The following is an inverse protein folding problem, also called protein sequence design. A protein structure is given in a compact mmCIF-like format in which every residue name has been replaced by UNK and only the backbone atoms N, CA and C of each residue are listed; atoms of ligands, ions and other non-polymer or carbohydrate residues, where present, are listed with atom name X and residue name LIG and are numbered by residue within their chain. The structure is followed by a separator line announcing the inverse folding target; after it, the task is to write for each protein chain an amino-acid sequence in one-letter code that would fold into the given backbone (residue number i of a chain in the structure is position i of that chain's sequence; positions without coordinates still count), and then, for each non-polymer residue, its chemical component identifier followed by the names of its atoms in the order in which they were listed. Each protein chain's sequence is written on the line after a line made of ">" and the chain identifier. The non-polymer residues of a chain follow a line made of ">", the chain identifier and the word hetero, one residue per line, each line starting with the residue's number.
data_IF_194491763930
#
_entry.id   IF_194491763930
#
_cell.length_a   1.000
_cell.length_b   1.000
_cell.length_c   1.000
_cell.angle_alpha   90.00
_cell.angle_beta   90.00
_cell.angle_gamma   90.00
#
_symmetry.space_group_name_H-M   'P 1'
#
loop_
_entity.id
_entity.type
_entity.pdbx_description
1 polymer ?
#
# COMPACT_ATOMS: atom_id res chain seq x y z
N UNK A 1 25.86 -9.74 16.89
CA UNK A 1 25.47 -9.02 15.79
C UNK A 1 25.19 -9.78 14.48
N UNK A 2 24.56 -8.70 13.61
CA UNK A 2 23.87 -9.50 12.21
C UNK A 2 24.71 -8.48 11.36
N UNK A 3 25.61 -8.80 10.55
CA UNK A 3 25.94 -7.93 9.45
C UNK A 3 25.15 -6.84 8.72
N UNK A 4 25.26 -5.38 8.99
CA UNK A 4 24.47 -4.58 8.21
C UNK A 4 24.10 -4.38 6.90
N UNK A 5 25.40 -4.66 6.29
CA UNK A 5 25.15 -4.61 4.85
C UNK A 5 24.67 -5.87 4.17
N UNK A 6 24.72 -6.73 4.76
CA UNK A 6 24.31 -8.32 4.31
C UNK A 6 22.61 -7.99 4.76
N UNK A 7 22.06 -7.40 5.91
CA UNK A 7 20.63 -7.09 6.30
C UNK A 7 19.96 -6.41 5.22
N UNK A 8 20.83 -5.27 5.02
CA UNK A 8 20.04 -4.45 4.02
C UNK A 8 20.06 -4.92 2.43
N UNK A 9 21.22 -6.04 1.57
CA UNK A 9 20.82 -6.14 0.83
C UNK A 9 19.52 -7.24 0.85
N UNK A 10 19.77 -8.39 1.79
CA UNK A 10 18.23 -8.90 1.74
C UNK A 10 16.66 -8.33 1.96
N UNK A 11 16.70 -6.86 2.70
CA UNK A 11 15.78 -6.30 3.22
C UNK A 11 15.03 -5.84 1.78
N UNK A 12 16.13 -5.36 0.74
CA UNK A 12 16.38 -4.20 -0.71
C UNK A 12 15.24 -5.36 -1.21
N UNK A 13 15.33 -6.83 -1.61
CA UNK A 13 14.33 -7.61 -2.24
C UNK A 13 13.34 -8.36 -1.37
N UNK A 14 12.82 -8.01 -0.14
CA UNK A 14 12.12 -8.90 0.79
C UNK A 14 10.45 -8.68 -0.07
N UNK A 15 9.67 -9.73 0.46
CA UNK A 15 8.18 -9.72 -0.01
C UNK A 15 7.72 -10.42 1.37
N UNK A 16 6.34 -10.13 1.12
CA UNK A 16 5.28 -10.42 2.58
C UNK A 16 4.37 -10.88 1.74
N UNK A 17 3.78 -11.95 1.81
CA UNK A 17 2.90 -12.68 0.97
C UNK A 17 1.58 -12.36 1.59
N UNK A 18 1.94 -12.86 3.18
CA UNK A 18 0.10 -12.57 3.86
C UNK A 18 0.09 -11.22 4.70
N UNK A 19 0.03 -10.40 5.10
CA UNK A 19 -0.21 -9.42 5.59
C UNK A 19 -1.98 -8.73 5.69
N UNK A 20 -1.55 -8.00 6.99
CA UNK A 20 -3.51 -7.44 7.20
C UNK A 20 -3.72 -6.60 6.27
N UNK A 21 -2.88 -5.83 5.12
CA UNK A 21 -3.25 -5.01 4.24
C UNK A 21 -3.43 -6.03 2.82
N UNK A 22 -2.83 -7.25 3.00
CA UNK A 22 -2.44 -8.20 1.86
C UNK A 22 -1.08 -8.67 1.31
N UNK A 23 -0.76 -8.74 0.79
CA UNK A 23 0.84 -8.98 0.02
C UNK A 23 1.56 -7.29 -0.57
N UNK A 24 2.82 -7.34 -0.03
CA UNK A 24 3.93 -6.29 0.04
C UNK A 24 5.11 -6.80 -0.43
N UNK A 25 5.41 -5.84 -0.76
CA UNK A 25 6.97 -6.30 -1.63
C UNK A 25 8.25 -5.17 -1.56
N UNK A 26 9.51 -4.97 -1.56
CA UNK A 26 10.28 -3.90 -1.50
C UNK A 26 10.39 -3.58 -3.03
N UNK A 27 10.68 -2.41 -3.11
CA UNK A 27 10.84 -1.87 -4.74
C UNK A 27 12.67 -1.86 -5.04
N UNK A 28 13.11 -2.69 -5.17
CA UNK A 28 14.82 -2.89 -5.09
C UNK A 28 15.45 -1.32 -5.43
N UNK A 29 16.21 -1.05 -4.56
CA UNK A 29 17.26 0.72 -4.59
C UNK A 29 16.20 1.84 -4.31
N UNK A 30 14.94 1.36 -4.10
CA UNK A 30 14.56 2.57 -3.78
C UNK A 30 13.96 2.78 -2.10
N UNK A 31 14.37 1.68 -1.47
CA UNK A 31 13.83 1.74 0.50
C UNK A 31 12.53 1.33 0.54
N UNK A 32 11.41 1.91 -0.74
CA UNK A 32 10.11 1.95 -0.71
C UNK A 32 9.26 0.85 -0.89
N UNK A 33 7.57 0.52 -0.20
CA UNK A 33 7.29 -0.71 -0.55
C UNK A 33 6.01 -0.59 -1.83
N UNK A 34 5.43 -1.62 -2.67
CA UNK A 34 4.71 -1.64 -3.54
C UNK A 34 3.87 -2.34 -2.72
N UNK A 35 2.56 -2.07 -2.24
CA UNK A 35 1.56 -2.55 -1.17
C UNK A 35 -0.17 -2.41 -1.78
N UNK A 36 -1.07 -3.10 -1.28
CA UNK A 36 -2.20 -2.74 -1.51
C UNK A 36 -2.62 -1.16 -0.78
N UNK A 37 -3.12 -0.29 -1.94
CA UNK A 37 -4.27 0.78 -0.97
C UNK A 37 -5.84 0.78 -1.74
N UNK A 38 -6.34 1.53 -0.23
CA UNK A 38 -7.78 1.36 -0.19
C UNK A 38 -8.30 2.19 -0.01
N UNK A 39 -9.75 3.00 -0.78
CA UNK A 39 -10.18 4.17 -0.50
C UNK A 39 -11.13 3.59 0.07
N UNK A 40 -11.57 4.14 1.54
CA UNK A 40 -12.81 4.05 2.33
C UNK A 40 -13.33 5.00 2.52
N UNK A 41 -14.78 4.90 3.34
CA UNK A 41 -15.52 5.81 3.47
C UNK A 41 -15.76 5.69 4.74
N UNK A 42 -15.86 6.91 5.84
CA UNK A 42 -16.56 6.55 7.56
C UNK A 42 -17.79 6.93 7.44
N UNK A 43 -18.24 5.39 7.62
CA UNK A 43 -20.06 5.07 8.13
C UNK A 43 -20.12 4.88 9.32
N UNK A 44 -21.31 5.23 10.12
CA UNK A 44 -20.97 5.14 11.51
C UNK A 44 -20.47 5.01 12.69
N UNK A 45 -19.11 5.62 12.60
CA UNK A 45 -17.90 5.32 13.40
C UNK A 45 -17.17 3.81 12.16
N UNK A 46 -17.19 3.57 11.60
CA UNK A 46 -16.42 2.55 10.70
C UNK A 46 -15.95 2.75 9.17
N UNK A 47 -15.10 2.21 8.90
CA UNK A 47 -14.38 2.47 7.73
C UNK A 47 -14.92 1.62 6.84
N UNK A 48 -15.45 1.30 5.81
CA UNK A 48 -15.62 0.87 4.77
C UNK A 48 -14.97 1.03 3.48
N UNK A 49 -14.48 -0.15 2.82
CA UNK A 49 -13.76 -0.11 1.93
C UNK A 49 -14.56 0.13 0.69
N UNK A 50 -14.61 1.23 0.23
CA UNK A 50 -15.39 1.51 -0.95
C UNK A 50 -14.80 1.37 -2.55
N UNK A 51 -13.30 1.25 -2.85
CA UNK A 51 -12.44 0.94 -3.55
C UNK A 51 -11.25 0.42 -3.42
N UNK A 52 -10.77 -0.87 -3.82
CA UNK A 52 -9.72 -1.45 -3.76
C UNK A 52 -8.58 -1.10 -5.17
N UNK A 53 -7.84 -0.91 -4.77
CA UNK A 53 -6.30 0.23 -6.01
C UNK A 53 -5.39 -0.73 -6.21
N UNK A 54 -5.56 -2.07 -5.36
CA UNK A 54 -4.49 -3.21 -5.57
C UNK A 54 -3.06 -2.41 -5.13
N UNK A 55 -2.01 -3.34 -5.87
CA UNK A 55 -0.36 -2.80 -5.39
C UNK A 55 -0.25 -1.73 -6.23
N UNK A 56 -0.06 -0.83 -5.19
CA UNK A 56 0.60 0.49 -5.68
C UNK A 56 2.39 0.58 -5.76
N UNK A 57 2.38 1.30 -6.40
CA UNK A 57 4.35 1.64 -6.45
C UNK A 57 4.37 3.11 -5.62
N UNK A 58 5.52 2.94 -5.24
CA UNK A 58 5.86 4.86 -4.24
C UNK A 58 5.75 5.35 -5.48
N UNK A 59 4.85 6.83 -5.51
CA UNK A 59 4.44 7.59 -6.30
C UNK A 59 3.23 7.21 -7.06
N UNK A 60 2.51 7.30 -6.18
CA UNK A 60 0.86 7.58 -5.86
C UNK A 60 0.32 7.58 -7.83
N UNK A 61 -0.18 6.83 -7.74
CA UNK A 61 -1.29 7.02 -9.12
C UNK A 61 -2.16 7.79 -8.88
N UNK A 62 -2.04 9.46 -9.61
CA UNK A 62 -3.36 10.02 -9.87
C UNK A 62 -4.07 9.41 -10.16
N UNK A 63 -4.87 10.21 -9.06
CA UNK A 63 -6.64 9.74 -9.44
C UNK A 63 -7.18 10.59 -10.46
N UNK A 64 -7.03 10.23 -11.65
CA UNK A 64 -8.15 11.23 -12.48
C UNK A 64 -9.30 11.49 -12.41
N UNK A 65 -9.52 12.53 -12.62
CA UNK A 65 -10.80 13.05 -11.84
C UNK A 65 -11.95 12.33 -12.53
N UNK A 66 -12.85 11.25 -11.30
CA UNK A 66 -13.71 10.77 -11.86
C UNK A 66 -14.77 10.71 -10.06
N UNK A 67 -13.88 10.51 -9.35
CA UNK A 67 -14.66 10.47 -8.00
C UNK A 67 -15.61 11.35 -7.31
N UNK A 68 -16.89 11.10 -7.54
CA UNK A 68 -17.83 11.92 -6.74
C UNK A 68 -18.27 11.21 -5.78
N UNK A 69 -17.64 12.28 -4.36
CA UNK A 69 -18.35 11.34 -3.10
C UNK A 69 -19.88 11.79 -3.04
N UNK A 70 -20.24 10.97 -3.37
CA UNK A 70 -22.02 11.44 -3.55
C UNK A 70 -22.09 10.72 -2.48
N UNK A 71 -22.84 12.22 -1.85
CA UNK A 71 -23.60 12.71 -0.75
C UNK A 71 -23.54 12.19 0.42
N UNK A 72 -22.85 12.60 1.68
CA UNK A 72 -23.11 12.47 3.24
C UNK A 72 -24.20 13.00 3.73
N UNK A 73 -25.46 12.33 3.53
CA UNK A 73 -26.29 12.27 4.78
C UNK A 73 -26.18 12.19 5.69
#
# INVERSE_FOLDING_TARGET
>A
SVERDAVIRALDHARIAEGPGGPAEMVPGQHHVRMNMYIAQAQGGQFRVVKNLGPIDPNESMLTDGFRLSNVG
#
